data_IF_288316474251
#
_entry.id   IF_288316474251
#
_cell.length_a   1.000
_cell.length_b   1.000
_cell.length_c   1.000
_cell.angle_alpha   90.00
_cell.angle_beta   90.00
_cell.angle_gamma   90.00
#
_symmetry.space_group_name_H-M   'P 1'
#
loop_
_entity.id
_entity.type
_entity.pdbx_description
1 polymer ?
#
# COMPACT_ATOMS: atom_id res chain seq x y z
N UNK A 1 -19.97 -14.68 -43.98
CA UNK A 1 -19.28 -14.86 -43.37
C UNK A 1 -17.89 -14.40 -43.90
N UNK A 2 -16.66 -13.98 -43.46
CA UNK A 2 -16.57 -13.91 -42.13
C UNK A 2 -15.34 -12.39 -42.11
N UNK A 3 -15.55 -11.99 -40.99
CA UNK A 3 -14.98 -10.59 -40.40
C UNK A 3 -13.66 -10.99 -40.19
N UNK A 4 -12.66 -9.97 -40.47
CA UNK A 4 -11.57 -10.13 -39.98
C UNK A 4 -10.62 -9.20 -38.72
N UNK A 5 -11.14 -10.30 -37.17
CA UNK A 5 -11.26 -9.27 -36.38
C UNK A 5 -9.60 -10.00 -35.75
N UNK A 6 -8.37 -8.91 -36.04
CA UNK A 6 -7.85 -8.88 -34.86
C UNK A 6 -6.97 -9.77 -33.88
N UNK A 7 -5.76 -9.95 -34.79
CA UNK A 7 -4.66 -10.57 -33.69
C UNK A 7 -4.71 -9.47 -32.56
N UNK A 8 -4.87 -10.33 -31.15
CA UNK A 8 -4.56 -9.15 -30.07
C UNK A 8 -2.67 -10.26 -30.06
N UNK A 9 -2.48 -9.36 -30.69
CA UNK A 9 -0.91 -9.32 -30.35
C UNK A 9 -0.38 -9.17 -28.94
N UNK A 10 0.26 -10.01 -27.77
CA UNK A 10 1.33 -9.05 -27.23
C UNK A 10 0.73 -8.28 -26.48
N UNK A 11 0.44 -8.95 -25.90
CA UNK A 11 0.69 -7.77 -23.56
C UNK A 11 0.95 -8.77 -22.44
N UNK A 12 0.80 -9.62 -22.34
CA UNK A 12 1.17 -10.74 -21.05
C UNK A 12 2.29 -10.62 -20.86
N UNK A 13 3.39 -10.37 -21.25
CA UNK A 13 5.27 -10.02 -20.77
C UNK A 13 5.55 -8.82 -20.49
N UNK A 14 4.74 -8.13 -21.07
CA UNK A 14 5.44 -6.48 -21.30
C UNK A 14 5.26 -5.29 -20.04
N UNK A 15 4.83 -6.01 -19.01
CA UNK A 15 4.32 -5.49 -17.80
C UNK A 15 5.27 -5.94 -17.24
N UNK A 16 6.61 -5.75 -16.48
CA UNK A 16 7.27 -5.86 -15.26
C UNK A 16 6.60 -4.56 -14.57
N UNK A 17 5.59 -4.60 -14.40
CA UNK A 17 5.12 -3.66 -13.74
C UNK A 17 5.50 -2.70 -12.77
N UNK A 18 5.78 -1.30 -13.18
CA UNK A 18 6.56 -0.23 -12.43
C UNK A 18 5.46 -0.23 -10.97
N UNK A 19 6.07 -0.85 -10.01
CA UNK A 19 5.16 -1.01 -9.05
C UNK A 19 4.52 0.32 -8.46
N UNK A 20 3.50 0.44 -8.15
CA UNK A 20 3.57 2.50 -7.93
C UNK A 20 4.32 2.94 -6.79
N UNK A 21 5.07 4.17 -6.98
CA UNK A 21 5.56 4.61 -6.35
C UNK A 21 5.26 4.95 -4.67
N UNK A 22 3.97 4.82 -4.65
CA UNK A 22 3.23 5.29 -3.15
C UNK A 22 3.46 4.16 -2.62
N UNK A 23 3.96 2.62 -3.30
CA UNK A 23 3.64 1.59 -2.45
C UNK A 23 4.81 1.62 -1.12
N UNK A 24 5.74 2.26 -1.84
CA UNK A 24 7.59 2.52 -1.23
C UNK A 24 7.75 3.50 -0.11
N UNK A 25 6.18 4.10 -0.13
CA UNK A 25 6.37 5.63 1.13
C UNK A 25 5.65 5.01 2.32
N UNK A 26 6.80 5.60 3.36
CA UNK A 26 6.05 5.27 4.57
C UNK A 26 4.57 5.87 5.18
N UNK A 27 4.45 4.80 5.64
CA UNK A 27 2.51 5.03 6.19
C UNK A 27 2.35 6.70 7.43
N UNK A 28 4.01 7.04 7.65
CA UNK A 28 3.77 8.09 8.93
C UNK A 28 3.56 9.47 7.77
N UNK A 29 4.42 9.44 7.29
CA UNK A 29 4.84 10.56 5.44
C UNK A 29 3.17 10.12 4.88
N UNK A 30 2.88 8.95 4.84
CA UNK A 30 1.65 9.07 3.88
C UNK A 30 0.79 9.68 4.27
N UNK A 31 0.40 9.25 5.98
CA UNK A 31 -0.67 10.24 6.93
C UNK A 31 -0.38 11.68 7.79
N UNK A 32 0.84 11.80 7.49
CA UNK A 32 1.23 13.25 7.67
C UNK A 32 0.38 14.53 7.37
N UNK A 33 -0.31 14.69 6.29
CA UNK A 33 -1.59 15.53 6.70
C UNK A 33 -2.94 15.65 7.00
N UNK A 34 -2.97 15.01 7.70
CA UNK A 34 -4.06 14.36 8.36
C UNK A 34 -4.22 13.68 10.00
N UNK A 35 -4.11 14.32 10.93
CA UNK A 35 -4.18 14.27 12.31
C UNK A 35 -4.77 13.22 13.28
N UNK A 36 -5.41 12.96 12.24
CA UNK A 36 -6.13 11.74 12.91
C UNK A 36 -5.92 10.28 11.95
N UNK A 37 -5.43 10.14 10.92
CA UNK A 37 -4.69 9.57 10.20
C UNK A 37 -3.39 8.82 10.80
N UNK A 38 -2.28 9.74 11.58
CA UNK A 38 -1.04 10.01 12.14
C UNK A 38 -1.03 8.92 13.20
N UNK A 39 -2.06 8.75 14.35
CA UNK A 39 -2.14 7.89 15.14
C UNK A 39 -2.77 6.68 14.96
N UNK A 40 -3.32 6.33 13.55
CA UNK A 40 -3.31 4.76 12.98
C UNK A 40 -1.80 4.32 12.85
N UNK A 41 -1.71 5.49 11.68
CA UNK A 41 -0.14 5.06 11.20
C UNK A 41 0.71 4.94 11.82
N UNK A 42 0.86 5.60 13.82
CA UNK A 42 1.83 4.94 14.35
C UNK A 42 1.68 3.31 14.95
N UNK A 43 0.53 3.01 15.18
CA UNK A 43 -0.01 1.85 15.42
C UNK A 43 -0.18 0.72 14.02
N UNK A 44 -0.46 1.14 12.98
CA UNK A 44 0.23 0.57 12.09
C UNK A 44 2.06 0.44 11.58
N UNK A 45 2.96 1.33 12.19
CA UNK A 45 4.43 1.05 12.10
C UNK A 45 4.92 0.24 13.59
N UNK A 46 3.99 0.18 14.88
CA UNK A 46 4.08 -0.33 15.87
C UNK A 46 4.03 -2.27 15.40
N UNK A 47 3.20 -2.63 14.60
CA UNK A 47 2.72 -3.57 14.17
C UNK A 47 3.62 -4.35 12.75
N UNK A 48 4.84 -3.57 12.46
CA UNK A 48 5.77 -3.57 11.35
C UNK A 48 5.00 -3.21 10.27
N UNK A 49 3.62 -2.56 10.38
CA UNK A 49 3.37 -2.12 8.84
C UNK A 49 4.03 -0.80 8.79
N UNK A 50 5.02 -0.66 8.21
CA UNK A 50 5.58 0.96 7.90
C UNK A 50 5.62 1.67 6.50
N UNK A 51 5.17 0.76 5.74
CA UNK A 51 4.98 1.35 4.16
C UNK A 51 3.68 1.22 4.08
N UNK A 52 2.78 1.89 2.79
CA UNK A 52 1.63 1.84 2.63
C UNK A 52 1.74 0.46 1.66
N UNK A 53 2.37 -0.10 1.09
CA UNK A 53 2.69 -1.34 0.48
C UNK A 53 2.52 -2.54 1.32
N UNK A 54 2.69 -2.12 2.86
CA UNK A 54 2.27 -3.20 3.86
C UNK A 54 0.82 -3.21 4.00
N UNK A 55 0.27 -1.67 3.90
CA UNK A 55 -0.75 -1.67 4.36
C UNK A 55 -2.26 -2.04 3.44
N UNK A 56 -1.93 -1.70 2.23
CA UNK A 56 -2.71 -2.07 1.07
C UNK A 56 -2.60 -3.58 0.88
N UNK A 57 -1.66 -4.54 1.66
CA UNK A 57 -2.09 -5.70 1.85
C UNK A 57 -2.77 -6.39 2.67
N UNK A 58 -3.20 -5.50 3.57
CA UNK A 58 -4.55 -5.62 4.63
C UNK A 58 -5.60 -5.70 4.18
N UNK A 59 -6.74 -6.23 5.19
CA UNK A 59 -8.28 -6.18 4.45
C UNK A 59 -8.57 -4.94 5.77
N UNK A 60 -9.66 -4.42 5.26
CA UNK A 60 -10.48 -3.22 6.05
C UNK A 60 -10.66 -3.18 7.49
N UNK A 61 -10.95 -5.04 7.20
CA UNK A 61 -11.44 -5.40 9.09
C UNK A 61 -10.12 -5.31 9.94
N UNK A 62 -8.60 -5.71 9.09
CA UNK A 62 -7.48 -5.26 10.17
C UNK A 62 -7.37 -4.10 10.11
N UNK A 63 -7.40 -3.57 8.97
CA UNK A 63 -7.53 -2.01 9.53
C UNK A 63 -8.31 -0.93 10.42
N UNK A 64 -9.40 -1.88 10.83
CA UNK A 64 -10.38 -1.33 11.71
C UNK A 64 -9.92 -1.89 13.27
N UNK A 65 -9.48 -3.07 13.21
CA UNK A 65 -9.13 -3.33 14.55
C UNK A 65 -7.80 -2.86 14.66
N UNK A 66 -7.03 -2.32 13.80
CA UNK A 66 -5.66 -1.18 14.24
C UNK A 66 -5.96 -0.33 14.54
N UNK A 67 -7.27 0.33 13.89
CA UNK A 67 -7.81 1.27 14.08
C UNK A 67 -8.55 1.39 15.71
N UNK A 68 -8.26 0.57 16.60
CA UNK A 68 -9.11 0.37 18.13
C UNK A 68 -10.65 0.34 17.80
N UNK A 69 -10.88 -0.57 16.82
CA UNK A 69 -12.56 -0.89 16.29
C UNK A 69 -12.94 1.12 15.33
N UNK A 70 -12.53 1.79 15.40
CA UNK A 70 -13.01 2.88 14.50
C UNK A 70 -13.10 2.71 13.11
N UNK A 71 -14.48 2.36 12.76
CA UNK A 71 -14.79 2.39 10.78
C UNK A 71 -14.17 3.60 10.13
N UNK A 72 -14.40 4.77 10.66
CA UNK A 72 -14.19 6.39 10.44
C UNK A 72 -13.01 6.45 10.01
N UNK A 73 -11.75 5.74 10.72
CA UNK A 73 -10.48 5.87 10.11
C UNK A 73 -9.88 5.22 9.40
N UNK A 74 -10.25 3.83 9.53
CA UNK A 74 -10.23 2.54 8.78
C UNK A 74 -10.35 3.41 7.13
N UNK A 75 -11.92 3.59 7.41
CA UNK A 75 -12.37 4.39 5.59
C UNK A 75 -11.86 5.21 5.07
N UNK A 76 -11.71 6.37 5.92
CA UNK A 76 -10.32 7.60 5.93
C UNK A 76 -9.50 6.96 5.05
N UNK A 77 -8.28 5.70 5.66
CA UNK A 77 -6.99 5.72 5.01
C UNK A 77 -7.74 5.11 3.82
N UNK A 78 -8.35 3.82 3.82
CA UNK A 78 -8.61 3.24 2.55
C UNK A 78 -9.05 4.44 1.47
N UNK A 79 -9.73 5.60 1.51
CA UNK A 79 -10.20 6.48 0.74
C UNK A 79 -8.70 6.93 0.24
N UNK A 80 -7.56 7.21 0.99
CA UNK A 80 -6.67 8.03 0.73
C UNK A 80 -5.76 7.13 -0.07
N UNK A 81 -5.52 5.64 0.12
CA UNK A 81 -4.81 4.32 -0.81
C UNK A 81 -5.88 4.89 -2.05
N UNK A 82 -7.22 4.57 -2.70
CA UNK A 82 -7.70 4.55 -3.85
C UNK A 82 -7.77 5.58 -4.48
N UNK A 83 -7.13 7.19 -3.55
CA UNK A 83 -7.01 8.50 -4.38
C UNK A 83 -5.76 8.34 -5.29
N UNK A 84 -5.01 7.41 -4.40
CA UNK A 84 -3.61 6.92 -5.28
C UNK A 84 -3.15 5.93 -6.04
N UNK A 85 -4.88 5.39 -6.48
CA UNK A 85 -4.68 3.95 -7.19
C UNK A 85 -4.44 2.52 -6.95
N UNK A 86 -4.46 2.63 -4.99
CA UNK A 86 -4.35 1.63 -4.92
C UNK A 86 -5.50 1.16 -3.76
N UNK A 87 -6.12 -0.20 -3.35
CA UNK A 87 -6.93 -1.14 -2.63
C UNK A 87 -6.15 -1.61 -1.62
N UNK A 88 -7.27 -1.86 -0.58
CA UNK A 88 -7.14 -3.11 0.19
C UNK A 88 -7.26 -4.73 0.12
N UNK A 89 -6.19 -5.09 0.77
CA UNK A 89 -6.18 -7.26 0.39
C UNK A 89 -5.78 -6.73 -0.88
N UNK A 90 -4.67 -6.15 -1.60
CA UNK A 90 -4.45 -6.16 -2.52
C UNK A 90 -2.91 -7.31 -2.76
N UNK A 91 -2.92 -8.09 -3.29
CA UNK A 91 -1.80 -8.94 -4.04
C UNK A 91 -0.90 -8.28 -4.63
N UNK A 92 0.62 -8.29 -3.81
CA UNK A 92 1.85 -7.70 -4.42
C UNK A 92 3.00 -8.81 -4.37
N UNK A 93 2.44 -9.18 -5.40
CA UNK A 93 4.18 -10.30 -5.65
C UNK A 93 5.36 -9.51 -6.15
N UNK A 94 6.25 -9.58 -5.68
CA UNK A 94 7.51 -9.33 -5.76
C UNK A 94 8.06 -7.98 -5.35
N UNK A 95 6.67 -7.37 -4.29
CA UNK A 95 7.01 -5.98 -3.77
C UNK A 95 7.51 -6.63 -2.79
N UNK A 96 8.90 -5.81 -2.27
CA UNK A 96 9.21 -5.90 -1.19
C UNK A 96 9.20 -5.03 -0.21
N UNK A 97 9.24 -4.54 1.28
CA UNK A 97 8.99 -3.18 1.46
C UNK A 97 11.06 -2.58 1.61
N UNK A 98 11.05 -1.57 1.00
CA UNK A 98 12.41 -1.04 0.87
C UNK A 98 13.29 -1.13 2.54
N UNK A 99 14.40 -1.67 2.51
CA UNK A 99 15.46 -2.11 3.83
C UNK A 99 15.03 -0.49 3.92
N UNK A 100 14.90 0.05 5.60
CA UNK A 100 14.64 0.98 6.27
C UNK A 100 16.28 1.28 6.57
N UNK A 101 17.25 1.90 5.40
CA UNK A 101 18.72 1.85 5.74
C UNK A 101 18.85 2.73 6.93
N UNK A 102 18.16 3.39 7.70
CA UNK A 102 18.00 4.56 8.54
C UNK A 102 18.66 3.86 9.97
N UNK A 103 18.67 2.66 10.38
CA UNK A 103 18.99 1.83 11.25
C UNK A 103 20.21 0.54 11.40
N UNK A 104 20.85 0.43 10.57
CA UNK A 104 22.28 0.29 10.29
C UNK A 104 23.91 1.06 10.47
N UNK A 105 23.17 1.67 10.83
CA UNK A 105 24.56 2.78 11.14
C UNK A 105 25.20 1.81 12.51
N UNK A 106 26.40 1.20 11.92
CA UNK A 106 27.54 1.39 12.56
C UNK A 106 27.72 1.30 14.30
N UNK A 107 27.20 -0.03 14.84
CA UNK A 107 28.11 -0.36 15.92
C UNK A 107 29.04 -1.22 15.80
N UNK A 108 30.49 -0.23 16.15
CA UNK A 108 31.38 -0.66 15.99
C UNK A 108 32.51 -2.08 17.11
#
# INVERSE_FOLDING_TARGET
MAAPARHHDADWMASSEQLNPVLDEDILSFCVRSPQLVELAFTLADHGHTHVGHVARLTEFTLVDLANGDPSLARDLCRRLHKCGLDTAMELPGWHAPLNEAHAGQFD
#
